data_IF_151744656429
#
_entry.id   IF_151744656429
#
_cell.length_a   1.000
_cell.length_b   1.000
_cell.length_c   1.000
_cell.angle_alpha   90.00
_cell.angle_beta   90.00
_cell.angle_gamma   90.00
#
_symmetry.space_group_name_H-M   'P 1'
#
loop_
_entity.id
_entity.type
_entity.pdbx_description
1 polymer ?
#
# COMPACT_ATOMS: atom_id res chain seq x y z
N UNK A 1 -6.80 -25.39 9.49
CA UNK A 1 -5.58 -26.34 9.85
C UNK A 1 -5.20 -27.91 10.10
N UNK A 2 -4.19 -28.42 8.89
CA UNK A 2 -4.23 -30.34 9.35
C UNK A 2 -2.71 -30.18 9.12
N UNK A 3 -2.44 -30.26 10.87
CA UNK A 3 -1.23 -30.67 11.49
C UNK A 3 -1.23 -32.06 10.81
N UNK A 4 0.27 -32.57 10.35
CA UNK A 4 0.56 -33.41 10.49
C UNK A 4 1.29 -33.77 11.23
N UNK A 5 1.64 -35.37 11.69
CA UNK A 5 2.16 -35.95 12.71
C UNK A 5 3.66 -36.43 11.92
N UNK A 6 4.80 -36.67 12.22
CA UNK A 6 5.84 -37.49 11.65
C UNK A 6 5.50 -39.26 10.55
N UNK A 7 4.34 -39.40 10.97
CA UNK A 7 3.80 -40.64 9.81
C UNK A 7 2.45 -40.10 9.42
N UNK A 8 2.35 -39.04 9.09
CA UNK A 8 1.00 -38.40 8.10
C UNK A 8 -0.26 -38.79 8.41
N UNK A 9 -0.08 -38.34 9.62
CA UNK A 9 -1.32 -38.42 10.26
C UNK A 9 -1.91 -37.08 10.70
N UNK A 10 -3.39 -36.66 9.89
CA UNK A 10 -4.08 -35.86 9.95
C UNK A 10 -4.31 -35.26 11.59
N UNK A 11 -3.83 -34.04 11.92
CA UNK A 11 -4.44 -33.73 13.53
C UNK A 11 -4.86 -32.21 13.94
N UNK A 12 -5.62 -31.80 14.57
CA UNK A 12 -6.74 -30.76 14.83
C UNK A 12 -5.86 -29.17 15.33
N UNK A 13 -6.27 -28.33 14.47
CA UNK A 13 -5.48 -26.99 14.83
C UNK A 13 -5.58 -26.57 16.39
N UNK A 14 -6.88 -27.15 17.16
CA UNK A 14 -6.63 -26.68 18.66
C UNK A 14 -6.58 -27.55 19.61
N UNK A 15 -5.48 -28.19 19.21
CA UNK A 15 -4.62 -29.27 20.68
C UNK A 15 -3.14 -28.59 20.26
N UNK A 16 -2.82 -27.36 20.51
CA UNK A 16 -1.35 -26.57 20.76
C UNK A 16 -0.84 -27.09 21.94
N UNK A 17 -0.63 -29.21 22.29
CA UNK A 17 0.52 -29.32 22.45
C UNK A 17 1.47 -29.77 21.66
N UNK A 18 2.02 -29.05 20.93
CA UNK A 18 2.69 -29.13 19.65
C UNK A 18 3.79 -29.90 19.67
N UNK A 19 4.33 -30.74 19.94
CA UNK A 19 5.95 -31.39 19.97
C UNK A 19 6.38 -31.33 18.00
N UNK A 20 5.82 -30.85 17.57
CA UNK A 20 6.29 -30.62 16.02
C UNK A 20 7.56 -29.92 15.69
N UNK A 21 8.65 -30.03 15.88
CA UNK A 21 9.72 -29.54 15.92
C UNK A 21 9.99 -28.86 14.21
N UNK A 22 9.12 -29.20 13.10
CA UNK A 22 9.48 -28.94 11.98
C UNK A 22 7.72 -28.62 11.44
N UNK A 23 7.13 -27.59 11.15
CA UNK A 23 5.31 -27.44 10.69
C UNK A 23 5.72 -26.82 9.11
N UNK A 24 5.11 -27.57 8.32
CA UNK A 24 5.19 -27.26 6.91
C UNK A 24 3.61 -26.59 6.60
N UNK A 25 3.85 -24.80 6.14
CA UNK A 25 2.59 -24.20 5.71
C UNK A 25 2.26 -25.27 4.34
N UNK A 26 0.99 -25.53 4.36
CA UNK A 26 0.57 -26.08 3.61
C UNK A 26 -0.21 -25.77 2.81
N UNK A 27 -0.21 -24.30 2.97
CA UNK A 27 -1.61 -23.59 1.95
C UNK A 27 -1.03 -21.80 1.69
N UNK A 28 -1.24 -21.82 0.58
CA UNK A 28 -1.77 -20.03 0.55
C UNK A 28 -2.63 -19.13 1.31
N UNK A 29 -3.09 -18.57 1.46
CA UNK A 29 -3.28 -17.59 2.44
C UNK A 29 -5.03 -17.87 2.19
N UNK A 30 -5.41 -17.77 0.89
CA UNK A 30 -7.15 -18.26 0.42
C UNK A 30 -8.04 -18.93 1.50
N UNK A 31 -6.98 -20.10 1.83
CA UNK A 31 -7.73 -21.33 2.65
C UNK A 31 -7.72 -21.00 3.89
N UNK A 32 -7.30 -20.28 4.37
CA UNK A 32 -7.10 -19.70 5.67
C UNK A 32 -8.04 -18.89 6.44
N UNK A 33 -8.81 -18.19 5.56
CA UNK A 33 -9.84 -17.36 5.84
C UNK A 33 -11.14 -17.72 7.27
N UNK A 34 -11.08 -19.17 7.12
CA UNK A 34 -11.84 -19.50 7.54
C UNK A 34 -11.41 -19.91 9.25
N UNK A 35 -10.14 -19.38 9.62
CA UNK A 35 -9.36 -20.02 10.92
C UNK A 35 -9.30 -18.55 11.82
N UNK A 36 -9.59 -18.47 12.61
CA UNK A 36 -9.55 -17.70 13.87
C UNK A 36 -7.66 -17.62 14.19
N UNK A 37 -7.18 -17.52 13.03
CA UNK A 37 -5.36 -17.50 13.23
C UNK A 37 -4.89 -16.41 14.07
N UNK A 38 -4.38 -16.19 14.81
CA UNK A 38 -3.60 -15.29 15.68
C UNK A 38 -2.40 -15.09 14.71
N UNK A 39 -1.81 -14.01 14.81
CA UNK A 39 -0.47 -13.14 13.95
C UNK A 39 -0.85 -12.81 12.16
N UNK A 40 -2.18 -12.34 12.23
CA UNK A 40 -2.36 -11.30 10.70
C UNK A 40 -2.20 -10.52 10.79
N UNK A 41 -1.77 -9.87 9.64
CA UNK A 41 -2.12 -8.02 8.84
C UNK A 41 -4.01 -8.30 9.25
N UNK A 42 -4.23 -6.92 9.51
CA UNK A 42 -3.48 -5.79 9.51
C UNK A 42 -3.29 -5.76 11.38
N UNK A 43 -2.85 -6.98 12.27
CA UNK A 43 -2.63 -7.14 13.53
C UNK A 43 -1.36 -6.90 13.50
N UNK A 44 -0.96 -6.42 15.18
CA UNK A 44 0.27 -5.90 15.40
C UNK A 44 0.69 -6.37 16.85
N UNK A 45 1.80 -6.33 16.97
CA UNK A 45 2.55 -7.07 18.35
C UNK A 45 1.53 -5.93 19.75
N UNK A 46 1.19 -6.47 20.66
CA UNK A 46 0.46 -6.25 21.71
C UNK A 46 0.90 -4.85 22.61
N UNK A 47 2.37 -5.52 22.63
CA UNK A 47 3.72 -5.14 23.21
C UNK A 47 4.40 -3.76 22.61
N UNK A 48 4.18 -4.09 21.27
CA UNK A 48 4.61 -2.55 20.36
C UNK A 48 3.75 -2.41 20.47
N UNK A 49 2.34 -1.60 20.60
CA UNK A 49 1.35 -1.33 19.88
C UNK A 49 1.26 0.29 20.80
N UNK A 50 1.33 0.26 21.64
CA UNK A 50 1.35 1.50 22.46
C UNK A 50 2.60 3.08 21.97
N UNK A 51 3.70 1.99 21.71
CA UNK A 51 4.84 2.36 20.81
C UNK A 51 4.61 3.06 19.66
N UNK A 52 4.23 2.35 18.66
CA UNK A 52 3.72 2.17 17.51
C UNK A 52 2.69 3.71 17.12
N UNK A 53 1.25 3.27 17.55
CA UNK A 53 -0.03 4.14 17.62
C UNK A 53 0.69 5.46 18.44
N UNK A 54 2.09 5.70 18.95
CA UNK A 54 2.14 7.22 19.43
C UNK A 54 2.72 7.88 17.95
N UNK A 55 3.66 7.55 17.35
CA UNK A 55 4.53 7.71 16.50
C UNK A 55 4.88 7.24 14.90
N UNK A 56 3.69 7.10 14.51
CA UNK A 56 3.35 6.16 12.77
C UNK A 56 1.76 6.20 13.34
N UNK A 57 1.76 6.86 12.02
CA UNK A 57 0.36 7.16 11.40
C UNK A 57 -0.58 6.00 11.34
N UNK A 58 0.42 4.81 10.83
CA UNK A 58 -0.38 3.72 10.47
C UNK A 58 0.91 2.45 10.87
N UNK A 59 0.11 1.87 12.09
CA UNK A 59 1.34 0.70 12.39
C UNK A 59 1.21 -0.86 12.27
N UNK A 60 0.38 -0.97 11.57
CA UNK A 60 -0.52 -2.37 10.88
C UNK A 60 0.92 -2.41 9.27
N UNK A 61 1.17 -1.44 8.97
CA UNK A 61 1.76 -1.71 7.51
C UNK A 61 3.11 -1.37 8.16
N UNK A 62 3.68 -0.50 9.05
CA UNK A 62 4.80 -0.36 9.64
C UNK A 62 5.20 -2.22 9.90
N UNK A 63 4.36 -2.63 10.86
CA UNK A 63 5.07 -4.18 11.13
C UNK A 63 4.90 -4.80 9.78
N UNK A 64 4.14 -5.07 8.92
CA UNK A 64 4.63 -5.45 7.76
C UNK A 64 6.11 -5.09 7.20
N UNK A 65 6.18 -3.85 7.01
CA UNK A 65 7.32 -2.72 6.24
C UNK A 65 8.37 -3.87 6.92
N UNK A 66 8.70 -3.86 8.27
CA UNK A 66 9.60 -4.74 8.82
C UNK A 66 10.19 -5.99 8.48
N UNK A 67 9.33 -6.61 8.27
CA UNK A 67 9.10 -7.91 7.43
C UNK A 67 9.95 -7.89 6.49
N UNK A 68 9.06 -7.11 5.49
CA UNK A 68 9.50 -6.94 3.92
C UNK A 68 10.66 -6.54 3.36
N UNK A 69 11.57 -5.50 4.44
CA UNK A 69 12.97 -4.88 4.74
C UNK A 69 13.51 -6.10 4.60
N UNK A 70 13.17 -6.41 5.80
CA UNK A 70 14.28 -7.96 6.38
C UNK A 70 14.42 -8.72 5.16
N UNK A 71 13.36 -9.37 4.12
CA UNK A 71 13.19 -10.23 3.45
C UNK A 71 14.40 -9.40 2.01
N UNK A 72 13.94 -8.39 1.75
CA UNK A 72 14.58 -8.06 0.88
C UNK A 72 16.07 -7.23 0.79
N UNK A 73 16.84 -7.57 1.96
CA UNK A 73 17.90 -7.35 1.57
C UNK A 73 19.15 -7.50 0.99
N UNK A 74 19.46 -6.94 0.32
CA UNK A 74 19.98 -6.92 -0.88
C UNK A 74 21.40 -8.11 -0.90
N UNK A 75 21.49 -8.47 -1.57
CA UNK A 75 23.31 -9.57 -1.84
C UNK A 75 24.32 -8.13 -2.94
N UNK A 76 25.32 -8.86 -2.63
CA UNK A 76 26.47 -7.81 -2.91
C UNK A 76 25.96 -7.36 -4.21
N UNK A 77 25.90 -8.09 -5.41
CA UNK A 77 25.79 -7.56 -6.61
C UNK A 77 24.62 -6.96 -6.84
N UNK A 78 23.73 -7.34 -6.38
CA UNK A 78 22.20 -6.27 -6.43
C UNK A 78 22.49 -4.93 -5.52
N UNK A 79 23.39 -4.96 -4.79
CA UNK A 79 24.15 -3.65 -3.98
C UNK A 79 24.77 -2.63 -5.34
N UNK A 80 25.58 -3.43 -5.72
CA UNK A 80 26.81 -2.59 -6.80
C UNK A 80 25.68 -2.21 -7.84
N UNK A 81 24.58 -3.45 -7.97
CA UNK A 81 23.55 -2.57 -9.21
C UNK A 81 22.82 -1.34 -8.72
N UNK A 82 21.79 -1.48 -6.96
CA UNK A 82 21.38 -0.17 -7.24
C UNK A 82 22.34 0.48 -6.97
N UNK A 83 23.78 1.31 -6.83
CA UNK A 83 24.59 2.15 -6.62
C UNK A 83 24.94 2.49 -7.97
N UNK A 84 25.38 1.50 -9.10
CA UNK A 84 25.17 2.16 -10.18
C UNK A 84 24.24 2.48 -10.95
N UNK A 85 22.78 2.48 -10.83
CA UNK A 85 21.90 2.80 -11.41
C UNK A 85 21.52 3.90 -10.17
N UNK A 86 21.84 3.86 -9.53
CA UNK A 86 21.42 5.42 -8.35
C UNK A 86 22.61 6.76 -8.82
N UNK A 87 23.62 6.18 -9.63
CA UNK A 87 24.71 7.40 -9.85
C UNK A 87 24.36 7.58 -11.57
N UNK A 88 23.94 6.44 -12.05
CA UNK A 88 23.11 6.92 -13.61
C UNK A 88 22.01 7.64 -13.91
N UNK A 89 20.94 7.37 -12.88
CA UNK A 89 20.03 8.49 -13.01
C UNK A 89 20.11 9.55 -12.27
N UNK A 90 21.39 10.24 -11.29
CA UNK A 90 21.48 11.20 -10.74
C UNK A 90 20.45 11.41 -9.08
N UNK A 91 20.30 10.55 -8.94
CA UNK A 91 19.45 10.10 -8.16
C UNK A 91 19.35 11.31 -6.99
N UNK A 92 18.39 12.14 -6.64
CA UNK A 92 18.55 13.18 -5.30
C UNK A 92 17.06 13.37 -4.69
N UNK A 93 16.65 13.73 -3.59
CA UNK A 93 15.91 14.11 -2.61
C UNK A 93 15.83 15.82 -2.39
N UNK A 94 14.80 16.34 -2.59
CA UNK A 94 13.42 15.77 -2.95
C UNK A 94 12.86 15.41 -4.00
N UNK A 95 12.48 14.19 -4.04
CA UNK A 95 11.98 13.59 -5.06
C UNK A 95 10.26 12.69 -5.34
N UNK A 96 9.54 13.01 -6.21
CA UNK A 96 8.48 12.26 -6.14
C UNK A 96 8.43 11.17 -7.08
N UNK A 97 8.01 9.85 -6.51
CA UNK A 97 8.13 8.48 -7.75
C UNK A 97 6.85 8.49 -7.50
N UNK A 98 6.76 7.91 -9.24
CA UNK A 98 5.37 7.66 -10.06
C UNK A 98 5.62 5.75 -10.56
N UNK A 99 4.57 5.18 -9.82
CA UNK A 99 4.53 3.69 -10.34
C UNK A 99 3.40 3.21 -11.20
N UNK A 100 3.64 3.08 -11.91
CA UNK A 100 2.06 3.34 -13.19
C UNK A 100 2.06 1.68 -13.55
N UNK A 101 1.18 1.13 -13.07
CA UNK A 101 0.99 0.10 -14.08
C UNK A 101 -0.45 -0.20 -14.96
N UNK A 102 0.55 -0.33 -15.89
CA UNK A 102 -0.29 -0.03 -17.81
C UNK A 102 -0.68 -1.77 -18.04
N UNK A 103 0.09 -2.55 -17.74
CA UNK A 103 -0.13 -4.44 -18.71
C UNK A 103 -1.46 -5.21 -18.15
N UNK A 104 -1.51 -6.08 -18.52
CA UNK A 104 -2.29 -7.23 -18.07
C UNK A 104 -3.57 -7.10 -17.09
N UNK A 105 -3.24 -5.75 -16.34
CA UNK A 105 -4.11 -6.06 -14.94
C UNK A 105 -5.96 -5.09 -15.54
N UNK A 106 -5.31 -3.92 -16.57
CA UNK A 106 -6.20 -3.01 -16.68
C UNK A 106 -7.24 -3.32 -17.19
N UNK A 107 -7.72 -4.82 -18.20
CA UNK A 107 -8.53 -5.63 -18.46
C UNK A 107 -9.43 -6.55 -17.52
N UNK A 108 -8.15 -7.11 -16.37
CA UNK A 108 -8.56 -7.96 -15.24
C UNK A 108 -9.04 -7.40 -14.38
N UNK A 109 -8.37 -6.49 -13.48
CA UNK A 109 -8.17 -6.51 -12.29
C UNK A 109 -7.95 -4.68 -11.74
N UNK A 110 -7.92 -3.60 -12.20
CA UNK A 110 -7.34 -2.78 -12.12
C UNK A 110 -8.66 -1.66 -13.33
N UNK A 111 -8.40 -0.19 -13.10
CA UNK A 111 -9.04 0.58 -13.75
C UNK A 111 -7.47 1.24 -14.79
N UNK A 112 -8.02 1.85 -16.12
CA UNK A 112 -6.64 2.60 -16.52
C UNK A 112 -6.94 3.61 -16.07
N UNK A 113 -5.77 4.18 -15.68
CA UNK A 113 -5.22 5.99 -14.98
C UNK A 113 -4.81 5.90 -16.30
N UNK A 114 -5.11 7.16 -16.56
CA UNK A 114 -4.33 8.42 -17.38
C UNK A 114 -2.79 8.54 -16.31
N UNK A 115 -1.94 9.58 -17.29
CA UNK A 115 -0.73 9.46 -16.57
C UNK A 115 -0.77 11.01 -16.02
N UNK A 116 -1.59 12.07 -16.42
CA UNK A 116 -2.52 13.40 -15.62
C UNK A 116 -3.13 13.01 -14.67
N UNK A 117 -3.80 11.58 -14.15
CA UNK A 117 -4.40 11.59 -13.11
C UNK A 117 -3.14 12.03 -11.86
N UNK A 118 -2.24 10.76 -12.03
CA UNK A 118 -0.83 10.63 -11.27
C UNK A 118 -0.10 12.26 -11.10
N UNK A 119 -0.02 12.93 -12.14
CA UNK A 119 0.75 13.98 -12.37
C UNK A 119 0.18 15.27 -11.16
N UNK A 120 -1.56 15.07 -11.55
CA UNK A 120 -2.18 16.27 -10.68
C UNK A 120 -1.42 15.83 -9.11
N UNK A 121 -1.09 14.71 -8.60
CA UNK A 121 -0.76 14.67 -6.81
C UNK A 121 0.18 14.41 -6.75
N UNK A 122 1.36 14.63 -8.11
CA UNK A 122 2.64 15.25 -8.21
C UNK A 122 2.89 16.54 -7.72
N UNK A 123 1.99 17.56 -8.44
CA UNK A 123 1.91 19.09 -8.53
C UNK A 123 1.14 19.19 -7.02
N UNK A 124 0.52 19.03 -6.63
CA UNK A 124 0.05 19.21 -5.50
C UNK A 124 0.98 19.17 -4.21
N UNK A 125 1.43 17.85 -4.33
CA UNK A 125 2.84 17.84 -3.58
C UNK A 125 3.98 18.88 -3.40
N UNK A 126 4.06 19.18 -4.17
CA UNK A 126 5.59 20.11 -4.59
C UNK A 126 4.99 21.44 -4.27
N UNK A 127 3.40 21.87 -4.64
CA UNK A 127 3.04 23.03 -4.08
C UNK A 127 2.84 23.29 -2.75
N UNK A 128 2.41 22.36 -2.04
CA UNK A 128 2.15 22.24 -0.85
C UNK A 128 3.70 22.38 -0.23
N UNK A 129 4.94 21.90 -0.69
CA UNK A 129 5.80 21.57 0.07
C UNK A 129 6.61 23.30 -0.19
N UNK A 130 6.84 23.65 -1.10
CA UNK A 130 6.99 25.17 -1.81
C UNK A 130 6.91 25.89 -0.28
N UNK A 131 5.16 25.64 0.28
CA UNK A 131 4.94 26.93 1.26
C UNK A 131 5.37 26.55 2.52
N UNK A 132 5.90 25.20 2.67
CA UNK A 132 6.70 24.89 3.96
C UNK A 132 7.98 25.45 4.25
N UNK A 133 8.53 25.40 3.43
CA UNK A 133 10.09 25.55 3.18
C UNK A 133 10.28 27.35 2.33
N UNK A 134 10.88 27.75 3.80
CA UNK A 134 11.09 29.58 2.76
C UNK A 134 12.38 29.01 2.53
N UNK A 135 12.12 28.72 1.10
CA UNK A 135 12.82 28.76 -0.08
C UNK A 135 13.69 30.53 -0.59
N UNK A 136 14.26 30.68 0.53
CA UNK A 136 15.34 31.92 0.26
C UNK A 136 16.15 31.99 -0.79
N UNK A 137 16.56 30.91 -1.14
CA UNK A 137 17.43 30.83 -2.14
C UNK A 137 16.69 30.07 -3.61
N UNK A 138 15.82 30.48 -4.02
CA UNK A 138 15.56 30.21 -5.58
C UNK A 138 16.50 30.60 -6.86
N UNK A 139 17.62 30.80 -6.31
CA UNK A 139 18.77 30.76 -7.38
C UNK A 139 18.67 29.02 -8.07
N UNK A 140 18.05 28.46 -7.31
CA UNK A 140 18.35 26.51 -8.44
C UNK A 140 16.93 26.65 -8.72
N UNK A 141 16.38 26.98 -9.80
CA UNK A 141 15.11 26.16 -10.78
C UNK A 141 13.41 26.09 -10.07
N UNK A 142 12.97 27.07 -10.33
CA UNK A 142 11.98 26.78 -10.92
C UNK A 142 10.88 29.02 -11.17
N UNK A 143 10.47 29.68 -11.64
CA UNK A 143 9.89 30.54 -12.03
C UNK A 143 8.54 30.36 -11.73
N UNK A 144 8.08 31.25 -10.51
CA UNK A 144 6.58 31.42 -10.24
C UNK A 144 5.38 30.75 -10.98
N UNK A 145 4.36 30.14 -10.68
CA UNK A 145 3.26 29.15 -11.17
C UNK A 145 2.53 30.72 -11.91
N UNK A 146 2.17 30.80 -13.32
CA UNK A 146 1.82 31.56 -13.79
C UNK A 146 0.95 30.84 -14.55
N UNK A 147 -0.39 30.82 -15.23
CA UNK A 147 -1.38 29.49 -16.05
C UNK A 147 -1.18 29.09 -16.78
N UNK A 148 -1.86 28.22 -17.42
CA UNK A 148 -2.60 27.34 -18.61
C UNK A 148 -1.07 27.62 -19.37
N UNK A 149 -0.47 26.02 -20.03
CA UNK A 149 0.22 25.68 -21.02
C UNK A 149 0.72 24.53 -20.77
N UNK A 150 0.70 23.43 -20.73
CA UNK A 150 1.73 22.02 -21.13
C UNK A 150 3.18 22.37 -20.30
N UNK A 151 3.33 21.48 -19.41
CA UNK A 151 5.11 21.84 -18.84
C UNK A 151 5.61 20.55 -19.40
N UNK A 152 6.80 20.61 -20.02
CA UNK A 152 7.66 19.15 -20.06
C UNK A 152 8.17 19.38 -18.71
N UNK A 153 7.48 18.33 -17.41
CA UNK A 153 8.61 18.55 -16.55
C UNK A 153 9.91 18.12 -17.08
N UNK A 154 10.97 18.03 -16.28
CA UNK A 154 12.42 17.63 -16.45
C UNK A 154 12.64 16.54 -15.40
N UNK A 155 12.69 15.84 -16.80
CA UNK A 155 12.95 13.91 -15.94
C UNK A 155 13.88 13.79 -14.60
N UNK A 156 14.19 15.30 -13.94
CA UNK A 156 15.41 15.47 -12.66
C UNK A 156 14.20 15.45 -11.44
N UNK A 157 12.99 15.72 -12.01
CA UNK A 157 11.88 16.46 -10.86
C UNK A 157 10.73 14.87 -10.57
N UNK A 158 11.15 14.18 -11.21
CA UNK A 158 9.98 12.42 -10.42
C UNK A 158 10.48 11.51 -11.19
N UNK A 159 10.17 10.29 -10.36
CA UNK A 159 11.28 9.05 -11.64
C UNK A 159 9.46 8.09 -11.90
N UNK A 160 9.12 8.27 -12.65
CA UNK A 160 8.19 7.42 -13.34
C UNK A 160 9.18 6.15 -13.95
N UNK A 161 8.62 4.91 -13.44
CA UNK A 161 8.90 3.83 -13.35
C UNK A 161 7.92 3.29 -13.89
N UNK A 162 7.39 2.17 -15.46
CA UNK A 162 6.35 1.87 -15.74
C UNK A 162 6.79 0.31 -15.33
N UNK A 163 5.52 -0.28 -14.71
CA UNK A 163 5.76 -2.01 -14.35
C UNK A 163 6.52 -2.25 -15.47
N UNK A 164 6.90 -2.28 -16.97
CA UNK A 164 7.21 -2.68 -18.19
C UNK A 164 8.27 -1.67 -18.67
N UNK A 165 9.13 -1.71 -18.89
CA UNK A 165 10.05 -0.69 -19.75
C UNK A 165 10.28 -0.78 -21.37
N UNK A 166 9.52 -0.13 -21.80
CA UNK A 166 9.59 -0.24 -23.12
C UNK A 166 10.93 0.18 -23.25
N UNK A 167 11.34 -1.25 -24.10
CA UNK A 167 12.93 -0.86 -25.06
C UNK A 167 12.18 -0.25 -26.36
N UNK A 168 12.73 0.66 -26.69
CA UNK A 168 12.22 1.06 -27.87
C UNK A 168 12.59 0.67 -28.97
N UNK A 169 11.70 -0.08 -29.48
CA UNK A 169 12.07 -1.02 -30.76
C UNK A 169 11.00 -1.26 -31.39
N UNK A 170 10.63 -0.67 -32.07
CA UNK A 170 9.17 -0.93 -32.60
C UNK A 170 8.69 -2.53 -33.02
N UNK A 171 7.84 -2.75 -32.47
CA UNK A 171 7.25 -4.19 -33.47
C UNK A 171 6.90 -5.13 -31.72
N UNK A 172 5.28 -5.81 -31.62
CA UNK A 172 4.96 -6.34 -30.57
C UNK A 172 5.26 -6.29 -29.25
N UNK A 173 4.53 -5.40 -28.40
CA UNK A 173 4.52 -5.30 -27.00
C UNK A 173 4.30 -6.31 -26.33
N UNK A 174 3.57 -6.99 -26.36
CA UNK A 174 2.58 -8.04 -25.41
C UNK A 174 3.64 -9.19 -25.18
N UNK A 175 4.09 -9.59 -26.60
CA UNK A 175 4.80 -10.97 -26.42
C UNK A 175 6.15 -11.17 -25.59
N UNK A 176 6.36 -9.93 -25.93
CA UNK A 176 8.46 -9.88 -25.54
C UNK A 176 8.20 -9.34 -23.97
N UNK A 177 7.36 -8.67 -23.68
CA UNK A 177 7.12 -8.22 -21.73
C UNK A 177 6.83 -9.35 -20.96
N UNK A 178 6.11 -10.31 -21.48
CA UNK A 178 5.67 -11.75 -20.65
C UNK A 178 6.84 -12.52 -20.67
N UNK A 179 7.94 -12.53 -21.78
CA UNK A 179 9.30 -13.36 -21.29
C UNK A 179 10.43 -12.68 -20.26
N UNK A 180 10.50 -11.67 -20.78
CA UNK A 180 11.53 -10.77 -19.96
C UNK A 180 11.00 -10.64 -18.14
N UNK A 181 9.18 -10.56 -18.13
CA UNK A 181 9.06 -10.56 -16.27
C UNK A 181 9.82 -11.73 -15.69
N UNK A 182 10.11 -13.07 -16.22
CA UNK A 182 10.54 -14.18 -15.49
C UNK A 182 11.83 -14.30 -15.87
N UNK A 183 12.15 -13.62 -15.52
CA UNK A 183 14.19 -13.23 -16.16
C UNK A 183 14.85 -12.95 -14.70
N UNK A 184 15.71 -13.47 -14.47
CA UNK A 184 16.92 -13.09 -13.27
C UNK A 184 17.21 -11.42 -13.68
N UNK A 185 17.15 -10.66 -15.10
CA UNK A 185 17.28 -9.53 -15.08
C UNK A 185 16.04 -9.06 -14.79
N UNK A 186 15.02 -9.00 -14.94
CA UNK A 186 13.79 -8.86 -14.94
C UNK A 186 13.82 -8.66 -13.49
N UNK A 187 13.85 -9.50 -12.41
CA UNK A 187 13.89 -9.52 -11.56
C UNK A 187 14.92 -8.79 -10.35
N UNK A 188 15.80 -8.38 -11.37
CA UNK A 188 17.11 -7.44 -10.46
C UNK A 188 15.97 -5.87 -10.87
N UNK A 189 15.74 -5.64 -12.23
CA UNK A 189 15.49 -4.32 -12.83
C UNK A 189 14.00 -4.34 -11.72
N UNK A 190 13.42 -5.36 -11.47
CA UNK A 190 12.05 -4.71 -9.99
C UNK A 190 12.31 -4.54 -8.93
N UNK A 191 13.70 -5.24 -8.54
CA UNK A 191 13.86 -4.94 -6.90
C UNK A 191 15.14 -3.43 -6.97
N UNK A 192 15.19 -3.07 -7.99
CA UNK A 192 16.19 -1.94 -8.29
C UNK A 192 14.51 -1.01 -8.38
N UNK A 193 13.85 -1.12 -9.08
CA UNK A 193 12.47 -0.11 -8.90
C UNK A 193 11.67 0.18 -7.56
N UNK A 194 11.72 -1.20 -6.81
CA UNK A 194 11.08 -0.91 -5.57
C UNK A 194 12.14 -0.60 -4.92
N UNK A 195 13.65 -0.57 -4.40
CA UNK A 195 14.79 0.38 -3.85
C UNK A 195 14.26 1.50 -4.30
N UNK A 196 14.40 2.42 -4.91
CA UNK A 196 14.35 3.98 -5.20
C UNK A 196 13.16 4.54 -5.20
N UNK A 197 11.90 4.10 -5.09
CA UNK A 197 10.65 4.26 -5.22
C UNK A 197 10.50 4.41 -3.72
N UNK A 198 10.90 3.63 -3.13
CA UNK A 198 10.97 3.19 -1.28
C UNK A 198 11.71 4.21 -0.37
N UNK A 199 12.57 4.68 -1.54
CA UNK A 199 13.51 6.29 -0.69
C UNK A 199 13.30 7.50 -1.44
N UNK A 200 11.85 7.56 -2.55
CA UNK A 200 11.16 8.78 -2.64
C UNK A 200 10.36 9.57 -1.63
N UNK A 201 10.02 10.87 -1.57
CA UNK A 201 9.56 11.66 -0.65
C UNK A 201 7.99 11.40 -0.18
N UNK A 202 7.50 11.14 -1.53
CA UNK A 202 6.05 10.55 -1.97
C UNK A 202 5.95 9.85 -2.86
N UNK A 203 4.94 9.18 -3.27
CA UNK A 203 4.89 8.06 -4.14
C UNK A 203 3.29 8.61 -4.75
N UNK A 204 3.13 8.68 -5.90
CA UNK A 204 1.79 7.81 -6.48
C UNK A 204 1.48 7.11 -7.11
N UNK A 205 0.55 5.92 -6.49
CA UNK A 205 0.73 4.68 -7.65
C UNK A 205 -0.73 4.04 -7.34
N UNK A 206 -0.88 2.72 -7.68
CA UNK A 206 -2.26 1.98 -7.21
C UNK A 206 -1.71 1.26 -6.24
N UNK A 207 -3.06 0.66 -5.11
CA UNK A 207 -3.29 -0.11 -4.46
C UNK A 207 -3.62 -1.44 -4.55
N UNK A 208 -3.83 -1.62 -5.86
CA UNK A 208 -4.39 -2.76 -5.85
C UNK A 208 -2.52 -3.21 -6.70
N UNK A 209 -2.09 -2.83 -7.22
CA UNK A 209 -0.71 -3.12 -7.67
C UNK A 209 -0.24 -3.62 -6.27
N UNK A 210 0.65 -4.98 -6.38
CA UNK A 210 1.32 -5.58 -5.23
C UNK A 210 2.59 -4.72 -5.16
N UNK A 211 3.49 -3.99 -6.01
CA UNK A 211 4.51 -2.85 -5.74
C UNK A 211 3.44 -2.20 -5.89
N UNK A 212 2.60 -1.34 -5.68
CA UNK A 212 2.21 -0.31 -5.21
C UNK A 212 2.49 -0.33 -3.61
N UNK A 213 1.87 -1.06 -3.39
CA UNK A 213 2.57 -1.80 -1.35
C UNK A 213 3.26 -2.09 -0.64
N UNK A 214 4.21 -2.68 -1.83
CA UNK A 214 5.36 -3.34 -1.70
C UNK A 214 6.24 -2.07 -1.10
N UNK A 215 6.30 -0.73 -2.32
CA UNK A 215 6.82 0.19 -1.67
C UNK A 215 6.38 1.14 -0.82
N UNK A 216 5.15 1.24 -0.87
CA UNK A 216 4.54 1.27 0.35
C UNK A 216 5.13 1.05 2.33
N UNK A 217 5.51 -0.18 2.11
CA UNK A 217 5.48 -1.36 3.40
C UNK A 217 7.03 -0.61 3.13
N UNK A 218 7.93 -0.21 2.38
CA UNK A 218 9.28 -0.49 2.54
C UNK A 218 9.08 1.13 2.95
N UNK A 219 8.66 1.82 2.44
CA UNK A 219 8.79 3.20 2.63
C UNK A 219 8.71 3.62 4.74
N UNK A 220 7.62 2.66 4.98
CA UNK A 220 7.58 2.67 6.77
C UNK A 220 8.77 2.03 7.42
N UNK A 221 9.78 1.35 6.77
CA UNK A 221 10.94 0.49 7.14
C UNK A 221 11.91 1.52 7.00
N UNK A 222 11.99 2.82 6.35
CA UNK A 222 13.26 3.51 6.21
C UNK A 222 12.70 5.09 6.53
N UNK A 223 11.98 5.53 7.18
CA UNK A 223 11.14 6.86 7.67
C UNK A 223 10.66 6.52 8.90
N UNK A 224 11.05 7.90 9.69
CA UNK A 224 9.81 7.99 11.31
C UNK A 224 8.45 7.19 11.13
N UNK A 225 8.58 8.29 10.33
CA UNK A 225 6.71 7.90 9.83
C UNK A 225 6.23 8.40 8.40
N UNK A 226 5.73 7.70 7.40
CA UNK A 226 5.81 7.51 5.71
C UNK A 226 3.95 7.02 5.64
N UNK A 227 3.33 7.72 6.30
CA UNK A 227 1.82 6.45 6.36
C UNK A 227 1.07 7.83 5.29
N UNK A 228 1.57 8.69 5.54
CA UNK A 228 1.02 10.17 4.21
C UNK A 228 1.94 10.35 2.95
N UNK A 229 2.87 9.50 2.97
CA UNK A 229 4.28 9.75 2.03
C UNK A 229 3.41 8.76 1.00
N UNK A 230 2.04 8.82 0.73
CA UNK A 230 2.20 8.02 -0.65
C UNK A 230 0.22 8.09 -0.78
N UNK A 231 -0.04 8.17 -2.49
CA UNK A 231 -0.86 8.19 -2.49
C UNK A 231 -1.42 7.11 -3.77
N UNK A 232 -2.78 6.50 -3.46
CA UNK A 232 -3.23 5.14 -4.31
C UNK A 232 -4.25 5.68 -5.27
N UNK A 233 -4.45 5.73 -6.84
CA UNK A 233 -5.39 6.32 -7.36
C UNK A 233 -7.04 5.59 -7.45
N UNK A 234 -6.58 4.28 -6.90
CA UNK A 234 -7.90 3.73 -6.67
C UNK A 234 -8.15 2.75 -5.21
N UNK A 235 -7.20 3.17 -4.47
CA UNK A 235 -8.32 2.68 -2.88
C UNK A 235 -7.35 3.51 -2.36
N UNK A 236 -8.37 3.91 -1.19
CA UNK A 236 -7.75 4.83 0.11
C UNK A 236 -7.46 4.05 1.66
N UNK A 237 -7.56 2.55 1.20
CA UNK A 237 -7.22 1.72 2.58
C UNK A 237 -5.70 0.32 1.88
N UNK A 238 -4.82 0.45 2.39
CA UNK A 238 -4.27 -0.39 2.33
C UNK A 238 -4.19 -1.97 2.90
N UNK A 239 -3.72 -2.72 2.23
CA UNK A 239 -3.99 -4.00 2.48
C UNK A 239 -2.92 -5.08 1.54
N UNK A 240 -2.90 -6.30 3.04
CA UNK A 240 -2.09 -6.91 2.40
C UNK A 240 -2.00 -7.89 1.29
N UNK A 241 -3.49 -8.06 2.29
CA UNK A 241 -4.35 -9.16 1.36
C UNK A 241 -5.80 -8.96 0.74
N UNK A 242 -6.58 -9.76 -0.47
CA UNK A 242 -8.01 -9.33 -0.62
C UNK A 242 -9.18 -9.64 0.71
N UNK A 243 -8.47 -10.62 1.58
CA UNK A 243 -9.06 -11.20 2.80
C UNK A 243 -9.24 -10.62 4.00
N UNK A 244 -8.31 -9.32 4.16
CA UNK A 244 -8.17 -8.43 5.46
C UNK A 244 -9.59 -7.66 5.53
N UNK A 245 -9.86 -8.02 6.81
CA UNK A 245 -10.92 -7.27 7.00
C UNK A 245 -10.32 -5.67 8.04
N UNK A 246 -10.96 -4.60 7.38
CA UNK A 246 -10.60 -3.56 7.86
C UNK A 246 -11.44 -2.95 8.88
N UNK A 247 -11.28 -2.57 9.63
CA UNK A 247 -12.42 -1.78 10.46
C UNK A 247 -12.14 -0.40 11.24
N UNK A 248 -13.05 0.64 11.15
CA UNK A 248 -13.03 1.67 11.96
C UNK A 248 -14.15 1.78 12.97
N UNK A 249 -13.14 2.60 13.74
CA UNK A 249 -14.61 2.73 15.04
C UNK A 249 -15.11 4.32 15.20
N UNK A 250 -15.98 4.29 15.48
CA UNK A 250 -16.65 5.57 15.32
C UNK A 250 -16.37 6.48 16.58
N UNK A 251 -15.67 7.66 16.42
CA UNK A 251 -15.61 8.42 17.97
C UNK A 251 -16.40 9.81 17.97
N UNK A 252 -17.32 10.04 16.69
CA UNK A 252 -18.62 10.88 16.51
C UNK A 252 -19.74 10.44 16.81
N UNK A 253 -21.08 10.95 17.26
CA UNK A 253 -22.28 10.82 16.54
C UNK A 253 -22.70 11.22 15.38
N UNK A 254 -23.26 10.73 14.70
CA UNK A 254 -23.95 11.07 13.03
C UNK A 254 -25.03 10.50 13.20
N UNK A 255 -26.14 11.43 13.12
CA UNK A 255 -27.44 11.63 12.18
C UNK A 255 -27.64 11.50 10.51
N UNK A 256 -28.06 10.16 9.99
CA UNK A 256 -28.14 10.47 8.61
C UNK A 256 -29.12 11.33 8.13
N UNK A 257 -28.40 12.36 6.59
CA UNK A 257 -29.21 13.15 6.10
C UNK A 257 -29.92 12.71 4.98
N UNK A 258 -29.52 11.50 4.72
CA UNK A 258 -30.11 11.22 3.50
C UNK A 258 -30.14 9.72 3.49
N UNK A 259 -31.18 8.97 2.61
CA UNK A 259 -31.43 7.77 3.21
C UNK A 259 -29.83 6.41 2.41
N UNK A 260 -29.23 6.81 2.04
CA UNK A 260 -27.74 6.64 1.68
C UNK A 260 -26.56 6.35 2.61
N UNK A 261 -26.83 7.70 3.68
CA UNK A 261 -26.13 7.95 5.20
C UNK A 261 -26.65 6.32 6.14
N UNK A 262 -25.52 5.73 7.19
CA UNK A 262 -25.73 5.32 8.09
C UNK A 262 -25.43 6.32 9.18
N UNK A 263 -26.10 5.83 10.24
CA UNK A 263 -26.23 5.81 11.94
C UNK A 263 -25.22 5.70 12.58
N UNK A 264 -24.33 6.37 13.23
CA UNK A 264 -23.18 6.41 14.17
C UNK A 264 -23.35 6.96 15.19
N UNK A 265 -23.05 5.77 16.03
CA UNK A 265 -23.15 5.89 17.91
C UNK A 265 -21.58 6.02 18.26
N UNK A 266 -21.07 6.65 19.61
CA UNK A 266 -19.39 6.09 19.64
C UNK A 266 -19.14 4.76 19.74
N UNK A 267 -18.24 4.06 19.36
CA UNK A 267 -17.93 3.20 19.70
C UNK A 267 -18.21 1.86 18.91
N UNK A 268 -19.19 2.24 18.03
CA UNK A 268 -19.74 1.20 16.61
C UNK A 268 -18.46 1.01 15.98
N UNK A 269 -18.57 -0.12 15.88
CA UNK A 269 -17.90 -0.61 14.82
C UNK A 269 -17.82 -0.83 13.24
N UNK A 270 -17.17 0.00 12.55
CA UNK A 270 -17.56 -0.18 11.08
C UNK A 270 -16.67 -0.25 10.36
N UNK A 271 -17.19 -1.51 9.38
CA UNK A 271 -16.12 -2.75 8.22
C UNK A 271 -16.22 -1.57 7.01
N UNK A 272 -14.99 -1.28 6.55
CA UNK A 272 -14.62 -0.38 5.78
C UNK A 272 -14.61 -1.45 4.13
N UNK A 273 -15.59 -2.16 3.51
CA UNK A 273 -15.73 -2.73 2.58
C UNK A 273 -14.76 -2.44 1.59
N UNK A 274 -14.12 -3.22 0.91
CA UNK A 274 -13.07 -3.05 -0.23
C UNK A 274 -13.44 -3.05 -1.34
N UNK A 275 -12.75 -2.20 -2.24
CA UNK A 275 -13.27 -2.60 -3.94
C UNK A 275 -13.86 -3.84 -4.20
N UNK A 276 -15.31 -3.96 -4.61
CA UNK A 276 -15.35 -5.57 -5.31
C UNK A 276 -14.92 -5.36 -6.43
N UNK A 277 -13.88 -6.64 -6.53
CA UNK A 277 -13.18 -7.07 -8.12
C UNK A 277 -14.43 -7.31 -9.13
N UNK A 278 -15.16 -7.50 -8.79
CA UNK A 278 -16.79 -8.55 -10.08
C UNK A 278 -18.07 -7.36 -10.53
N UNK A 279 -17.79 -5.72 -9.98
CA UNK A 279 -18.57 -5.31 -10.46
C UNK A 279 -18.08 -4.89 -11.71
N UNK A 280 -18.48 -4.38 -13.28
CA UNK A 280 -18.16 -3.45 -13.82
C UNK A 280 -18.48 -1.87 -13.64
N UNK A 281 -19.32 -2.06 -12.60
CA UNK A 281 -19.52 -0.96 -11.88
C UNK A 281 -18.48 -0.24 -10.82
N UNK A 282 -17.39 0.13 -11.62
CA UNK A 282 -16.16 0.36 -10.44
C UNK A 282 -16.10 1.96 -9.79
N UNK A 283 -17.20 1.60 -8.79
CA UNK A 283 -17.47 2.23 -7.42
C UNK A 283 -15.97 2.29 -6.41
N UNK A 284 -15.44 3.35 -6.29
CA UNK A 284 -14.91 3.95 -5.28
C UNK A 284 -15.54 3.07 -4.01
N UNK A 285 -14.91 2.20 -3.25
CA UNK A 285 -15.30 2.32 -1.86
C UNK A 285 -14.44 1.92 -0.76
N UNK A 286 -14.98 2.59 0.74
CA UNK A 286 -13.94 3.37 1.45
C UNK A 286 -13.98 4.79 1.53
N UNK A 287 -13.10 5.38 1.33
CA UNK A 287 -12.71 6.50 1.15
C UNK A 287 -13.10 7.52 0.38
N UNK A 288 -13.89 8.13 -0.16
CA UNK A 288 -14.36 8.44 -1.35
C UNK A 288 -13.50 9.82 -1.63
N UNK A 289 -12.85 10.46 -0.80
CA UNK A 289 -11.98 11.45 -1.13
C UNK A 289 -12.48 13.05 -1.44
N UNK A 290 -14.11 13.00 -0.67
CA UNK A 290 -14.93 13.48 -1.06
C UNK A 290 -15.39 14.44 0.44
N UNK A 291 -14.57 13.90 1.39
CA UNK A 291 -15.28 13.69 3.06
C UNK A 291 -16.19 13.11 3.36
N UNK A 292 -16.45 12.16 2.72
CA UNK A 292 -17.15 10.59 2.89
C UNK A 292 -16.51 9.68 2.82
N UNK A 293 -16.97 8.48 3.86
CA UNK A 293 -16.33 7.30 3.53
C UNK A 293 -17.69 6.27 3.06
N UNK A 294 -17.46 5.11 2.65
CA UNK A 294 -18.77 4.05 2.60
C UNK A 294 -18.27 2.77 3.38
N UNK A 295 -19.31 2.36 4.75
CA UNK A 295 -19.00 0.94 5.52
C UNK A 295 -20.17 0.52 5.32
N UNK A 296 -20.07 -0.32 6.49
CA UNK A 296 -21.14 -1.86 6.97
C UNK A 296 -20.98 -0.99 8.45
N UNK A 297 -22.05 -0.85 9.05
CA UNK A 297 -22.12 -0.39 10.57
C UNK A 297 -22.71 -1.69 11.43
N UNK A 298 -21.66 -2.25 12.09
CA UNK A 298 -21.65 -3.58 12.64
C UNK A 298 -23.08 -3.73 13.49
N UNK A 299 -23.37 -2.47 14.43
CA UNK A 299 -24.36 -2.73 14.95
C UNK A 299 -26.10 -2.53 14.46
N UNK A 300 -26.07 -2.18 13.36
CA UNK A 300 -26.89 -1.84 12.51
C UNK A 300 -27.48 -2.82 11.55
N UNK A 301 -26.20 -3.09 11.05
CA UNK A 301 -25.84 -3.99 9.50
C UNK A 301 -26.12 -3.40 8.64
N UNK A 302 -26.40 -1.80 8.37
CA UNK A 302 -26.38 -1.24 7.34
C UNK A 302 -25.65 -0.54 6.62
N UNK A 303 -25.35 -0.81 5.10
CA UNK A 303 -24.36 -0.48 4.71
C UNK A 303 -24.65 0.90 4.19
N UNK A 304 -23.47 1.84 3.74
CA UNK A 304 -23.69 3.68 3.19
C UNK A 304 -23.01 4.14 4.37
N UNK A 305 -22.81 5.39 3.38
CA UNK A 305 -21.98 6.68 3.41
C UNK A 305 -22.31 7.43 5.16
N UNK A 306 -20.80 7.54 5.44
CA UNK A 306 -21.05 8.20 6.42
C UNK A 306 -19.67 9.38 6.21
N UNK A 307 -19.65 10.55 7.30
CA UNK A 307 -18.28 11.78 6.88
C UNK A 307 -17.18 10.87 7.82
N UNK A 308 -16.29 10.93 7.03
CA UNK A 308 -14.92 10.31 7.38
C UNK A 308 -13.62 10.54 8.46
N UNK A 309 -14.04 11.89 8.72
CA UNK A 309 -13.44 12.34 9.92
C UNK A 309 -14.24 12.53 11.47
N UNK A 310 -15.28 11.23 11.59
CA UNK A 310 -16.36 10.80 12.68
C UNK A 310 -15.62 9.55 13.04
N UNK A 311 -14.81 9.08 12.59
CA UNK A 311 -13.70 7.16 12.74
C UNK A 311 -12.39 7.64 13.00
N UNK A 312 -12.21 6.43 13.18
CA UNK A 312 -10.61 6.52 13.32
C UNK A 312 -10.17 4.66 13.26
N UNK A 313 -9.06 4.46 12.56
CA UNK A 313 -8.43 3.04 12.34
C UNK A 313 -9.01 2.39 13.42
N UNK A 314 -9.75 1.36 13.44
CA UNK A 314 -9.75 0.33 14.81
C UNK A 314 -8.59 -0.70 14.74
N UNK A 315 -7.61 -0.90 15.14
CA UNK A 315 -5.77 -1.12 15.73
C UNK A 315 -5.85 -2.44 16.43
N UNK A 316 -5.93 -3.74 15.27
CA UNK A 316 -5.80 -4.74 16.25
C UNK A 316 -4.67 -5.93 16.74
N UNK A 317 -4.41 -5.64 17.88
CA UNK A 317 -3.44 -6.07 18.73
C UNK A 317 -3.37 -7.50 19.49
N UNK A 318 -1.97 -8.29 18.88
CA UNK A 318 -2.35 -9.74 19.19
C UNK A 318 -1.06 -9.92 20.26
N UNK A 319 -1.22 -10.74 20.56
CA UNK A 319 -0.02 -11.81 22.02
C UNK A 319 1.21 -12.23 20.84
N UNK A 320 1.75 -11.95 20.65
CA UNK A 320 3.22 -12.47 19.39
C UNK A 320 4.50 -12.74 20.43
N UNK A 321 4.56 -12.39 21.56
CA UNK A 321 5.81 -13.15 22.41
C UNK A 321 5.29 -13.93 23.15
N UNK A 322 6.07 -14.51 24.01
CA UNK A 322 5.83 -15.45 25.05
C UNK A 322 5.45 -14.41 26.26
N UNK A 323 3.81 -15.19 26.65
CA UNK A 323 3.55 -14.10 28.11
C UNK A 323 5.26 -14.36 28.90
N UNK A 324 5.74 -13.68 29.61
CA UNK A 324 6.68 -13.73 30.44
C UNK A 324 5.41 -13.75 32.04
#
# INVERSE_FOLDING_TARGET
>A
MIVYDRHGGKMDPRNQTSSARVVRLSSLIRSWNNSPAKFRPLAIPADLAKRLKTFHGDPPTWWVGQLVSFLLRPQPHLQQTIQTQGEKMGFKRPIVGIQVRRTDKVNAEGRYYSLEEYMKHVEEYYDLRQQHEDIKNADCLWPPMTRRSSRNFRKSEFCVIPEVQHHQGGGQPRIVVRQIRYTRDGLSAVLVDLHFLSMCDFVVCTYTSNMGRAIYELMQAKQVDASSSLYSLDSSVYYVTYFDIHYQRAIKKHQPRSAAEISLEVGDLIHIERYIYRSKNQSFVGNLRNGSSCGVNQRTGRRGLFPSYKVVDEIVEESMGMNN
#
